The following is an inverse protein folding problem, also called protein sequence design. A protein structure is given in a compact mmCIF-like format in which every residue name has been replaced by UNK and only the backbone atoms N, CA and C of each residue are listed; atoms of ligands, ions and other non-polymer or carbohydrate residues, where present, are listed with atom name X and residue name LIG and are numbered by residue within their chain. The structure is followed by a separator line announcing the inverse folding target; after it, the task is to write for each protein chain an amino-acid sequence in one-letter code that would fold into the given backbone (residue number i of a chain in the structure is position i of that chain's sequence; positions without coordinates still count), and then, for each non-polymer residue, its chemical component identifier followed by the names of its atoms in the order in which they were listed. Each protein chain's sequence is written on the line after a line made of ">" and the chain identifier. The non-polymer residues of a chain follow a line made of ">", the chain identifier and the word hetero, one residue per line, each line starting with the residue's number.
data_IF_825597484548
#
_entry.id   IF_825597484548
#
_cell.length_a   1.000
_cell.length_b   1.000
_cell.length_c   1.000
_cell.angle_alpha   90.00
_cell.angle_beta   90.00
_cell.angle_gamma   90.00
#
_symmetry.space_group_name_H-M   'P 1'
#
loop_
_entity.id
_entity.type
_entity.pdbx_description
1 polymer ?
#
# COMPACT_ATOMS: atom_id res chain seq x y z
N UNK A 1 -21.38 0.57 -33.90
CA UNK A 1 -20.79 -0.59 -32.64
C UNK A 1 -19.89 -1.28 -34.29
N UNK A 2 -18.83 -1.51 -33.34
CA UNK A 2 -17.81 -2.64 -34.30
C UNK A 2 -17.18 -3.46 -33.03
N UNK A 3 -17.22 -4.56 -33.43
CA UNK A 3 -16.20 -5.54 -32.23
C UNK A 3 -15.10 -5.69 -32.85
N UNK A 4 -14.55 -5.17 -32.37
CA UNK A 4 -12.97 -5.95 -32.59
C UNK A 4 -12.34 -7.26 -32.02
N UNK A 5 -12.12 -8.44 -32.91
CA UNK A 5 -11.50 -10.03 -32.30
C UNK A 5 -9.94 -9.39 -32.45
N UNK A 6 -9.28 -10.90 -31.82
CA UNK A 6 -7.97 -10.69 -31.98
C UNK A 6 -7.34 -9.33 -31.07
N UNK A 7 -7.68 -8.67 -30.34
CA UNK A 7 -7.07 -7.60 -29.52
C UNK A 7 -5.70 -8.32 -29.27
N UNK A 8 -4.42 -7.43 -29.96
CA UNK A 8 -2.93 -8.31 -29.59
C UNK A 8 -2.29 -6.65 -29.28
N UNK A 9 -1.01 -6.92 -29.33
CA UNK A 9 -0.33 -5.19 -29.43
C UNK A 9 0.05 -4.30 -30.24
N UNK A 10 -0.50 -5.08 -31.51
CA UNK A 10 -0.15 -4.26 -32.88
C UNK A 10 -1.61 -3.66 -33.17
N UNK A 11 -2.79 -3.95 -33.13
CA UNK A 11 -4.14 -3.79 -32.82
C UNK A 11 -3.87 -2.65 -31.90
N UNK A 12 -3.70 -2.93 -30.20
CA UNK A 12 -3.43 -2.08 -29.42
C UNK A 12 -2.66 -0.98 -30.15
N UNK A 13 -1.64 -0.62 -30.56
CA UNK A 13 -0.66 0.84 -30.85
C UNK A 13 -1.47 1.25 -31.65
N UNK A 14 -2.44 0.98 -33.13
CA UNK A 14 -3.03 1.37 -33.33
C UNK A 14 -4.27 2.23 -33.13
N UNK A 15 -5.26 1.51 -31.99
CA UNK A 15 -6.25 1.89 -31.44
C UNK A 15 -6.13 3.06 -30.55
N UNK A 16 -4.95 2.71 -29.30
CA UNK A 16 -5.08 4.02 -28.71
C UNK A 16 -4.26 5.47 -29.23
N UNK A 17 -3.88 5.42 -30.51
CA UNK A 17 -3.28 6.54 -31.18
C UNK A 17 -5.00 7.61 -31.66
N UNK A 18 -5.74 6.41 -31.70
CA UNK A 18 -7.74 6.98 -32.07
C UNK A 18 -8.41 7.38 -31.34
N UNK A 19 -8.00 6.55 -30.19
CA UNK A 19 -9.05 6.64 -28.91
C UNK A 19 -9.14 8.32 -28.12
N UNK A 20 -10.14 9.09 -28.34
CA UNK A 20 -10.94 10.40 -27.84
C UNK A 20 -11.00 9.63 -26.26
N UNK A 21 -12.12 8.75 -25.60
CA UNK A 21 -12.54 8.48 -24.62
C UNK A 21 -12.31 6.72 -24.74
N UNK A 22 -11.23 6.54 -23.66
CA UNK A 22 -11.62 5.07 -22.98
C UNK A 22 -12.19 4.93 -21.90
N UNK A 23 -13.14 3.98 -21.76
CA UNK A 23 -14.32 3.27 -20.81
C UNK A 23 -13.92 2.32 -19.94
N UNK A 24 -13.47 2.53 -19.22
CA UNK A 24 -13.50 0.89 -18.16
C UNK A 24 -14.40 0.66 -17.03
N UNK A 25 -14.82 -0.05 -16.44
CA UNK A 25 -16.10 -0.56 -15.91
C UNK A 25 -15.89 -1.69 -14.99
N UNK A 26 -14.29 -2.02 -14.52
CA UNK A 26 -14.06 -2.72 -13.30
C UNK A 26 -15.16 -2.70 -12.52
N UNK A 27 -15.19 -3.97 -11.60
CA UNK A 27 -15.74 -4.22 -10.35
C UNK A 27 -15.13 -4.25 -9.56
N UNK A 28 -15.38 -3.01 -8.28
CA UNK A 28 -14.39 -2.90 -7.51
C UNK A 28 -14.17 -4.02 -5.97
N UNK A 29 -13.33 -4.37 -5.53
CA UNK A 29 -12.21 -3.71 -5.48
C UNK A 29 -11.34 -5.20 -6.93
N UNK A 30 -11.55 -5.28 -7.23
CA UNK A 30 -11.08 -6.50 -8.64
C UNK A 30 -10.26 -6.22 -9.37
N UNK A 31 -10.07 -4.43 -9.83
CA UNK A 31 -9.07 -4.22 -10.15
C UNK A 31 -7.54 -3.58 -9.47
N UNK A 32 -7.10 -4.31 -9.78
CA UNK A 32 -5.26 -4.46 -8.87
C UNK A 32 -4.61 -2.60 -9.40
N UNK A 33 -5.27 -2.01 -10.76
CA UNK A 33 -4.41 -1.47 -11.39
C UNK A 33 -5.01 -1.02 -12.98
N UNK A 34 -4.99 -2.05 -13.63
CA UNK A 34 -5.02 -1.47 -14.92
C UNK A 34 -4.34 -0.49 -15.90
N UNK A 35 -3.33 -0.92 -16.42
CA UNK A 35 -2.39 -0.32 -17.14
C UNK A 35 -2.71 0.45 -18.55
N UNK A 36 -4.07 -0.07 -18.74
CA UNK A 36 -4.50 0.46 -20.39
C UNK A 36 -4.89 1.73 -20.57
N UNK A 37 -5.68 2.02 -19.49
CA UNK A 37 -6.11 3.93 -19.28
C UNK A 37 -5.07 4.43 -19.46
N UNK A 38 -3.66 4.14 -19.05
CA UNK A 38 -2.14 4.97 -19.04
C UNK A 38 -1.90 5.29 -20.74
N UNK A 39 -2.17 3.94 -21.18
CA UNK A 39 -1.20 4.48 -22.67
C UNK A 39 -1.94 5.62 -23.15
N UNK A 40 -3.62 5.57 -23.14
CA UNK A 40 -4.58 6.98 -24.24
C UNK A 40 -3.73 8.49 -23.33
N UNK A 41 -3.35 8.47 -22.55
CA UNK A 41 -2.42 9.36 -22.05
C UNK A 41 -2.00 10.46 -22.58
N UNK A 42 -1.09 9.72 -23.48
CA UNK A 42 0.60 9.92 -23.99
C UNK A 42 -0.29 10.48 -25.41
N UNK A 43 -1.18 9.78 -25.59
CA UNK A 43 -2.08 9.89 -27.66
C UNK A 43 -3.13 11.12 -27.17
N UNK A 44 -3.74 11.59 -25.98
CA UNK A 44 -4.32 12.61 -26.20
C UNK A 44 -5.91 12.16 -25.76
N UNK A 45 -5.83 11.33 -25.56
CA UNK A 45 -7.39 10.46 -24.61
C UNK A 45 -7.33 11.24 -23.51
N UNK A 46 -9.05 11.01 -23.18
CA UNK A 46 -9.51 10.89 -21.43
C UNK A 46 -10.24 9.57 -21.31
N UNK A 47 -10.08 9.85 -19.89
CA UNK A 47 -10.61 8.29 -19.35
C UNK A 47 -11.66 8.89 -18.52
N UNK A 48 -12.45 7.64 -18.52
CA UNK A 48 -13.75 7.50 -17.62
C UNK A 48 -14.00 6.15 -17.33
N UNK A 49 -13.74 5.77 -15.81
CA UNK A 49 -13.51 4.41 -15.61
C UNK A 49 -14.40 4.06 -13.72
N UNK A 50 -14.71 3.76 -13.28
CA UNK A 50 -15.01 2.98 -12.34
C UNK A 50 -13.88 3.25 -10.86
N UNK A 51 -13.85 3.93 -9.69
CA UNK A 51 -12.75 4.66 -8.63
C UNK A 51 -12.11 3.31 -8.33
N UNK A 52 -11.40 2.33 -9.47
CA UNK A 52 -10.49 1.19 -9.08
C UNK A 52 -9.42 1.09 -9.38
N UNK A 53 -8.66 0.65 -8.57
CA UNK A 53 -7.21 0.63 -9.28
C UNK A 53 -6.89 1.56 -9.63
N UNK A 54 -5.70 2.28 -10.51
CA UNK A 54 -5.17 3.20 -10.68
C UNK A 54 -5.87 4.59 -10.90
N UNK A 55 -7.00 4.54 -11.21
CA UNK A 55 -8.46 5.76 -11.69
C UNK A 55 -8.55 6.17 -10.24
N UNK A 56 -8.31 4.92 -9.10
CA UNK A 56 -9.36 5.99 -7.68
C UNK A 56 -7.75 6.76 -7.45
N UNK A 57 -6.59 6.79 -7.73
CA UNK A 57 -5.32 7.11 -7.43
C UNK A 57 -5.23 8.63 -8.32
N UNK A 58 -5.37 8.43 -9.48
CA UNK A 58 -5.33 9.23 -10.38
C UNK A 58 -6.44 10.53 -10.62
N UNK A 59 -7.62 9.27 -10.49
CA UNK A 59 -8.92 10.72 -10.26
C UNK A 59 -8.90 12.28 -10.09
N UNK A 60 -8.97 13.07 -10.51
CA UNK A 60 -9.54 14.25 -10.18
C UNK A 60 -10.71 15.08 -11.57
N UNK A 61 -11.45 15.91 -11.31
CA UNK A 61 -12.52 16.19 -12.30
C UNK A 61 -11.70 16.66 -13.04
N UNK A 62 -10.43 17.78 -13.53
CA UNK A 62 -10.15 18.40 -14.26
C UNK A 62 -9.30 17.28 -15.72
N UNK A 63 -9.40 15.60 -14.85
CA UNK A 63 -8.49 14.79 -16.46
C UNK A 63 -9.42 13.87 -16.39
N UNK A 64 -10.88 13.30 -16.40
CA UNK A 64 -11.44 12.57 -16.67
C UNK A 64 -12.58 12.85 -16.11
N UNK A 65 -13.59 11.63 -16.41
CA UNK A 65 -14.76 11.29 -15.39
C UNK A 65 -14.46 10.07 -14.42
N UNK A 66 -15.51 9.81 -13.53
CA UNK A 66 -15.65 8.22 -12.96
C UNK A 66 -17.22 8.29 -12.34
N UNK A 67 -17.36 7.44 -12.30
CA UNK A 67 -18.44 6.36 -11.60
C UNK A 67 -17.91 5.56 -9.97
N UNK A 68 -19.22 5.61 -9.54
CA UNK A 68 -18.80 4.82 -7.82
C UNK A 68 -18.38 5.62 -6.92
N UNK A 69 -18.60 4.80 -5.72
CA UNK A 69 -18.73 6.26 -4.50
C UNK A 69 -17.42 5.29 -3.67
N UNK A 70 -16.60 4.75 -4.49
CA UNK A 70 -15.23 3.89 -3.17
C UNK A 70 -15.57 3.19 -2.27
N UNK A 71 -16.69 2.52 -2.53
CA UNK A 71 -17.13 1.45 -1.58
C UNK A 71 -17.35 0.48 -2.24
N UNK A 72 -17.39 -1.14 -1.47
CA UNK A 72 -17.45 -2.45 -1.73
C UNK A 72 -18.23 -2.63 -1.38
N UNK A 73 -19.35 -3.04 -3.06
CA UNK A 73 -20.47 -3.30 -2.76
C UNK A 73 -20.70 -4.76 -3.14
N UNK A 74 -19.80 -5.72 -3.20
CA UNK A 74 -19.89 -7.81 -3.23
C UNK A 74 -20.70 -7.55 -5.06
N UNK A 75 -21.41 -8.70 -4.55
CA UNK A 75 -21.99 -8.95 -5.62
C UNK A 75 -23.69 -8.19 -6.06
N UNK A 76 -23.65 -7.33 -5.37
CA UNK A 76 -25.24 -6.68 -5.53
C UNK A 76 -25.68 -6.36 -7.35
N UNK A 77 -26.31 -6.85 -7.96
CA UNK A 77 -26.82 -6.69 -8.77
C UNK A 77 -27.66 -5.17 -9.22
N UNK A 78 -28.46 -4.75 -7.57
CA UNK A 78 -28.88 -3.31 -7.85
C UNK A 78 -27.50 -2.45 -7.89
N UNK A 79 -26.44 -2.33 -7.56
CA UNK A 79 -25.42 -1.36 -7.77
C UNK A 79 -25.17 -1.26 -8.97
N UNK A 80 -24.81 -2.36 -9.66
CA UNK A 80 -24.11 -2.76 -10.86
C UNK A 80 -25.30 -1.40 -11.85
N UNK A 81 -26.57 -1.51 -11.48
CA UNK A 81 -27.89 -0.84 -12.25
C UNK A 81 -27.43 0.58 -11.79
N UNK A 82 -27.58 0.84 -10.96
CA UNK A 82 -26.92 2.38 -10.32
C UNK A 82 -25.86 2.82 -10.88
N UNK A 83 -24.44 2.12 -11.19
CA UNK A 83 -23.50 2.68 -11.78
C UNK A 83 -23.63 3.10 -13.28
N UNK A 84 -24.27 1.78 -13.91
CA UNK A 84 -24.96 1.89 -14.98
C UNK A 84 -25.59 3.21 -15.87
N UNK A 85 -26.84 3.29 -14.85
CA UNK A 85 -27.32 4.63 -14.78
C UNK A 85 -26.87 5.83 -14.79
N UNK A 86 -25.73 5.99 -13.76
CA UNK A 86 -24.83 6.75 -13.68
C UNK A 86 -23.87 7.17 -14.30
N UNK A 87 -23.70 6.02 -14.99
CA UNK A 87 -22.70 5.86 -16.48
C UNK A 87 -23.14 6.71 -17.64
N UNK A 88 -24.80 6.24 -17.80
CA UNK A 88 -25.23 7.17 -18.57
C UNK A 88 -25.93 8.02 -18.53
N UNK A 89 -25.97 8.92 -17.08
CA UNK A 89 -26.08 9.84 -16.67
C UNK A 89 -24.77 11.36 -17.37
N UNK A 90 -23.46 10.16 -16.91
CA UNK A 90 -22.54 11.38 -17.53
C UNK A 90 -22.29 11.73 -18.86
N UNK A 91 -22.63 10.42 -19.64
CA UNK A 91 -22.56 10.06 -21.25
C UNK A 91 -23.20 11.01 -21.70
N UNK A 92 -24.38 11.28 -21.21
CA UNK A 92 -25.75 12.05 -22.49
C UNK A 92 -25.54 13.67 -21.86
N UNK A 93 -25.32 14.00 -20.41
CA UNK A 93 -25.38 15.23 -19.52
C UNK A 93 -24.45 16.05 -19.74
N UNK A 94 -22.95 15.60 -19.73
CA UNK A 94 -21.38 15.89 -20.06
C UNK A 94 -20.75 15.78 -20.55
N UNK A 95 -20.12 14.28 -21.04
CA UNK A 95 -19.48 14.11 -22.36
C UNK A 95 -19.96 13.94 -23.56
N UNK A 96 -20.49 13.68 -24.17
CA UNK A 96 -21.04 13.74 -25.09
C UNK A 96 -21.28 15.34 -25.82
N UNK A 97 -22.27 16.00 -24.58
CA UNK A 97 -21.98 17.46 -24.98
C UNK A 97 -20.62 18.39 -25.30
N UNK A 98 -19.74 17.91 -24.45
CA UNK A 98 -18.61 18.76 -24.34
C UNK A 98 -17.97 18.10 -25.66
N UNK A 99 -17.82 16.88 -25.68
CA UNK A 99 -16.95 16.16 -26.93
C UNK A 99 -17.69 17.24 -28.58
N UNK A 100 -18.83 17.17 -28.41
CA UNK A 100 -19.43 18.22 -29.92
C UNK A 100 -19.59 19.61 -29.46
N UNK A 101 -19.34 19.91 -28.33
CA UNK A 101 -19.24 21.82 -28.35
C UNK A 101 -18.37 21.94 -29.28
N UNK A 102 -18.85 22.83 -30.35
CA UNK A 102 -17.76 23.95 -31.01
C UNK A 102 -17.83 25.55 -31.07
N UNK A 103 -18.49 25.98 -29.97
CA UNK A 103 -18.89 27.74 -29.62
C UNK A 103 -17.28 27.73 -29.62
N UNK A 104 -17.41 28.63 -30.91
CA UNK A 104 -16.30 29.53 -31.60
C UNK A 104 -15.26 29.14 -32.62
N UNK A 105 -15.58 28.28 -33.20
CA UNK A 105 -14.75 27.60 -34.23
C UNK A 105 -14.45 25.81 -34.77
N UNK A 106 -14.00 25.62 -35.46
CA UNK A 106 -13.91 24.01 -35.40
C UNK A 106 -13.43 23.03 -34.17
N UNK A 107 -13.43 23.69 -33.58
CA UNK A 107 -12.22 22.52 -32.31
C UNK A 107 -13.11 22.83 -30.81
N UNK A 108 -12.69 21.32 -30.33
CA UNK A 108 -13.79 21.89 -29.00
C UNK A 108 -12.97 22.05 -27.95
N UNK A 109 -12.94 23.05 -27.39
CA UNK A 109 -11.93 24.05 -26.83
C UNK A 109 -11.87 23.56 -25.35
N UNK A 110 -13.37 23.15 -24.44
CA UNK A 110 -12.98 22.57 -23.65
C UNK A 110 -13.03 20.92 -23.26
N UNK A 111 -13.17 20.47 -24.31
CA UNK A 111 -12.16 19.00 -24.52
C UNK A 111 -10.88 18.85 -24.79
N UNK A 112 -10.54 19.98 -25.34
CA UNK A 112 -9.14 19.65 -25.49
C UNK A 112 -8.26 20.42 -24.43
N UNK A 113 -8.90 21.35 -23.41
CA UNK A 113 -8.41 21.65 -22.54
C UNK A 113 -8.18 20.41 -21.54
N UNK A 114 -9.12 20.33 -21.39
CA UNK A 114 -9.04 18.85 -20.40
C UNK A 114 -8.31 17.70 -21.05
N UNK A 115 -8.03 17.47 -22.15
CA UNK A 115 -6.93 17.01 -22.60
C UNK A 115 -5.36 17.20 -22.29
N UNK A 116 -5.49 18.16 -22.57
CA UNK A 116 -3.75 19.04 -22.32
C UNK A 116 -3.62 18.68 -20.94
N UNK A 117 -4.63 19.25 -19.80
CA UNK A 117 -4.85 18.62 -18.17
C UNK A 117 -4.43 17.12 -17.60
N UNK A 118 -4.66 16.47 -18.49
CA UNK A 118 -4.76 15.14 -18.18
C UNK A 118 -3.36 14.63 -18.60
N UNK A 119 -3.09 15.21 -19.64
CA UNK A 119 -1.69 14.95 -20.36
C UNK A 119 -0.72 15.59 -19.39
N UNK A 120 -0.73 16.54 -19.29
CA UNK A 120 0.27 17.42 -18.50
C UNK A 120 0.42 17.00 -16.98
N UNK A 121 -0.58 16.49 -16.58
CA UNK A 121 -0.37 15.83 -14.66
C UNK A 121 -0.16 14.24 -14.56
N UNK A 122 -0.84 13.38 -15.89
CA UNK A 122 -1.33 12.03 -15.51
C UNK A 122 0.09 11.36 -16.35
N UNK A 123 0.52 11.77 -17.38
CA UNK A 123 1.80 11.11 -17.99
C UNK A 123 3.18 10.94 -17.36
N UNK A 124 3.45 11.75 -16.93
CA UNK A 124 4.85 12.09 -16.12
C UNK A 124 4.86 10.96 -15.20
N UNK A 125 3.48 11.13 -14.30
CA UNK A 125 3.63 10.36 -13.09
C UNK A 125 3.07 8.89 -13.81
N UNK A 126 2.05 8.16 -14.49
CA UNK A 126 1.85 6.88 -15.03
C UNK A 126 2.80 6.67 -15.62
N UNK A 127 3.95 7.14 -16.05
CA UNK A 127 5.01 6.45 -16.86
C UNK A 127 5.71 5.28 -15.89
N UNK A 128 6.09 4.44 -17.19
CA UNK A 128 6.85 3.41 -16.82
C UNK A 128 8.31 3.43 -16.20
N UNK A 129 9.20 5.06 -16.60
CA UNK A 129 10.19 5.53 -16.36
C UNK A 129 10.60 5.71 -15.07
N UNK A 130 8.89 6.59 -14.38
CA UNK A 130 9.14 6.70 -12.97
C UNK A 130 8.95 5.42 -12.49
N UNK A 131 8.27 4.55 -12.91
CA UNK A 131 7.74 3.31 -11.98
C UNK A 131 9.92 2.06 -11.67
N UNK A 132 10.49 2.47 -12.98
CA UNK A 132 11.70 1.48 -12.89
C UNK A 132 12.52 2.28 -11.97
N UNK A 133 13.00 3.52 -12.20
CA UNK A 133 13.33 4.59 -11.35
C UNK A 133 13.25 4.45 -9.91
N UNK A 134 11.95 4.59 -9.15
CA UNK A 134 11.63 4.37 -8.08
C UNK A 134 11.73 2.88 -7.42
N UNK A 135 11.65 1.66 -8.23
CA UNK A 135 12.19 0.62 -8.09
C UNK A 135 13.35 0.50 -8.45
N UNK A 136 14.42 1.44 -8.89
CA UNK A 136 16.03 1.07 -8.94
C UNK A 136 16.90 1.95 -7.36
N UNK A 137 15.71 3.06 -7.18
CA UNK A 137 16.31 4.10 -6.12
C UNK A 137 15.67 3.13 -4.49
N UNK A 138 14.55 2.78 -4.24
CA UNK A 138 13.93 2.61 -2.91
C UNK A 138 14.32 1.16 -2.88
N UNK A 139 14.44 -0.16 -4.06
CA UNK A 139 14.72 -1.30 -3.63
C UNK A 139 16.02 -1.95 -4.36
N UNK A 140 16.19 -1.98 -5.29
CA UNK A 140 17.05 -2.55 -6.13
C UNK A 140 18.71 -2.09 -5.74
N UNK A 141 19.01 -0.36 -5.68
CA UNK A 141 20.45 -0.04 -5.05
C UNK A 141 20.75 -0.04 -3.40
N UNK A 142 19.72 -0.17 -2.68
CA UNK A 142 20.07 -0.91 -0.96
C UNK A 142 19.84 -1.70 -0.85
N UNK A 143 19.57 -2.80 -1.80
CA UNK A 143 19.53 -4.23 -1.76
C UNK A 143 21.21 -4.65 -2.33
N UNK A 144 21.60 -3.92 -3.75
CA UNK A 144 23.41 -4.31 -4.04
C UNK A 144 24.35 -3.71 -2.93
N UNK A 145 23.57 -2.79 -2.53
CA UNK A 145 24.61 -1.98 -1.17
C UNK A 145 24.89 -2.83 -0.08
N UNK A 146 23.61 -3.67 0.39
CA UNK A 146 23.30 -4.67 1.33
C UNK A 146 24.29 -5.84 1.11
N UNK A 147 23.83 -6.38 -0.04
CA UNK A 147 24.55 -7.23 -0.69
C UNK A 147 26.38 -7.31 -0.71
N UNK A 148 26.75 -6.40 -1.06
CA UNK A 148 28.15 -5.62 -1.08
C UNK A 148 28.29 -5.41 0.43
N UNK A 149 27.90 -5.09 1.53
CA UNK A 149 28.08 -5.10 3.08
C UNK A 149 28.35 -6.11 3.61
N UNK A 150 27.48 -6.88 3.24
CA UNK A 150 27.29 -8.71 3.59
C UNK A 150 28.54 -9.57 3.07
N UNK A 151 29.06 -8.75 2.06
CA UNK A 151 30.25 -9.99 1.12
C UNK A 151 31.58 -9.33 1.65
N UNK A 152 31.76 -8.04 2.34
CA UNK A 152 32.84 -7.45 2.64
C UNK A 152 33.42 -8.44 3.86
N UNK A 153 34.62 -8.00 4.52
CA UNK A 153 35.13 -8.58 5.65
C UNK A 153 34.87 -10.29 6.24
N UNK A 154 35.17 -10.73 5.23
CA UNK A 154 35.06 -12.25 5.11
C UNK A 154 34.42 -13.00 5.30
N UNK A 155 32.91 -11.92 5.11
CA UNK A 155 31.57 -12.25 5.02
C UNK A 155 30.73 -12.42 6.55
N UNK A 156 31.52 -12.19 7.24
CA UNK A 156 31.20 -12.20 8.80
C UNK A 156 29.69 -11.38 9.06
N UNK A 157 29.04 -10.97 7.88
CA UNK A 157 27.85 -10.07 8.82
C UNK A 157 26.99 -11.10 7.91
N UNK A 158 27.57 -11.99 6.76
CA UNK A 158 26.42 -12.74 6.06
C UNK A 158 26.32 -14.14 7.23
N UNK A 159 27.31 -14.54 7.99
CA UNK A 159 27.32 -15.56 8.61
C UNK A 159 26.83 -15.52 10.34
N UNK A 160 26.75 -13.61 10.27
CA UNK A 160 25.92 -13.60 11.53
C UNK A 160 24.33 -13.04 11.57
N UNK A 161 24.28 -13.26 10.02
CA UNK A 161 22.48 -13.34 10.04
C UNK A 161 21.96 -14.43 9.81
N UNK A 162 22.89 -15.11 8.98
CA UNK A 162 22.57 -17.04 8.86
C UNK A 162 22.33 -17.64 10.14
N UNK A 163 23.32 -17.36 10.82
CA UNK A 163 23.32 -17.83 12.73
C UNK A 163 22.27 -17.09 13.54
N UNK A 164 21.72 -16.08 13.21
CA UNK A 164 20.85 -15.61 14.09
C UNK A 164 19.33 -16.29 13.04
N UNK A 165 19.39 -16.49 12.18
CA UNK A 165 18.24 -17.10 11.46
C UNK A 165 17.81 -18.58 11.92
N UNK A 166 18.81 -19.40 11.82
CA UNK A 166 18.78 -20.37 12.02
C UNK A 166 18.56 -20.63 14.02
N UNK A 167 18.94 -19.51 14.91
CA UNK A 167 18.58 -19.45 16.18
C UNK A 167 17.12 -19.28 16.87
N UNK A 168 16.61 -17.81 15.43
CA UNK A 168 15.14 -17.64 15.58
C UNK A 168 14.16 -18.83 15.04
N UNK A 169 14.86 -19.81 13.66
CA UNK A 169 13.71 -20.82 13.52
C UNK A 169 14.06 -22.14 14.46
N UNK A 170 14.67 -22.37 15.16
CA UNK A 170 14.96 -23.39 15.87
C UNK A 170 13.99 -23.15 17.36
N UNK A 171 14.29 -21.64 18.07
CA UNK A 171 13.82 -21.89 19.35
C UNK A 171 12.33 -20.21 19.45
N UNK A 172 11.99 -20.28 17.74
CA UNK A 172 10.88 -18.63 18.09
C UNK A 172 9.68 -19.78 19.29
N UNK A 173 9.22 -20.77 18.67
CA UNK A 173 8.19 -21.61 19.69
C UNK A 173 8.44 -22.00 21.27
N UNK A 174 9.55 -21.16 21.68
CA UNK A 174 9.69 -20.74 22.96
C UNK A 174 9.76 -19.52 23.56
N UNK A 175 9.26 -18.61 23.02
CA UNK A 175 8.76 -16.93 23.10
C UNK A 175 7.51 -17.01 23.31
N UNK A 176 7.54 -16.36 24.52
CA UNK A 176 5.87 -16.52 25.26
C UNK A 176 5.48 -14.85 25.61
N UNK A 177 4.72 -14.26 25.92
CA UNK A 177 4.25 -13.42 26.33
C UNK A 177 3.68 -13.40 28.01
N UNK A 178 4.32 -12.42 29.25
CA UNK A 178 3.68 -13.14 30.66
C UNK A 178 2.83 -11.97 30.62
N UNK A 179 2.67 -11.23 32.30
CA UNK A 179 2.24 -10.52 32.57
C UNK A 179 1.80 -9.53 32.08
N UNK A 180 1.00 -8.85 31.52
CA UNK A 180 0.99 -7.18 30.67
C UNK A 180 0.13 -6.07 31.63
N UNK A 181 0.98 -4.89 31.86
CA UNK A 181 0.00 -3.85 32.92
C UNK A 181 0.22 -2.80 31.64
N UNK A 182 -0.45 -1.92 32.32
CA UNK A 182 -0.91 -0.26 31.28
C UNK A 182 -1.60 0.62 32.42
N UNK A 183 -0.48 1.48 32.55
CA UNK A 183 -0.91 2.71 33.61
C UNK A 183 -1.51 3.84 32.38
N UNK A 184 -2.05 4.67 33.08
CA UNK A 184 -2.38 5.89 32.60
C UNK A 184 -1.88 7.33 33.61
N UNK A 185 -1.03 8.03 33.25
CA UNK A 185 -0.55 9.27 33.95
C UNK A 185 -0.47 10.59 32.73
N UNK A 186 -1.23 11.58 33.14
CA UNK A 186 -1.05 13.19 32.89
C UNK A 186 -1.45 12.79 31.49
N UNK A 187 -2.16 12.34 30.50
CA UNK A 187 -2.34 12.15 29.26
C UNK A 187 -1.75 11.33 28.71
N UNK A 188 -0.61 10.13 29.20
CA UNK A 188 0.16 9.48 28.46
C UNK A 188 -0.37 8.26 29.26
N UNK A 189 -0.04 7.06 28.32
CA UNK A 189 -0.08 5.53 28.44
C UNK A 189 1.24 5.11 28.94
N UNK A 190 1.75 4.39 29.59
CA UNK A 190 2.52 3.07 29.43
C UNK A 190 2.46 1.80 29.75
N UNK A 191 2.83 1.11 28.38
CA UNK A 191 2.72 -0.28 28.50
C UNK A 191 3.95 -1.12 29.67
N UNK A 192 3.67 -2.19 29.80
CA UNK A 192 4.63 -3.13 30.39
C UNK A 192 3.79 -4.18 30.56
N UNK A 193 5.01 -4.63 29.72
CA UNK A 193 4.71 -6.35 28.92
C UNK A 193 6.17 -6.99 29.18
N UNK A 194 6.01 -8.17 30.02
CA UNK A 194 6.69 -9.43 30.16
C UNK A 194 6.93 -10.20 28.92
N UNK A 195 7.86 -10.78 28.90
CA UNK A 195 8.29 -11.73 27.72
C UNK A 195 9.47 -12.76 28.01
N UNK A 196 9.32 -14.19 27.76
CA UNK A 196 10.05 -15.15 28.13
C UNK A 196 10.33 -15.28 26.75
N UNK A 197 12.06 -15.17 26.67
CA UNK A 197 12.91 -14.99 25.28
C UNK A 197 13.19 -16.60 25.05
N UNK A 198 13.05 -17.55 26.29
CA UNK A 198 13.79 -18.67 26.17
C UNK A 198 14.96 -19.07 25.79
N UNK A 199 15.92 -19.59 25.33
CA UNK A 199 17.18 -19.77 24.71
C UNK A 199 16.90 -18.86 24.08
N UNK A 200 16.49 -18.09 23.18
CA UNK A 200 17.01 -17.02 22.54
C UNK A 200 17.88 -15.77 22.80
N UNK A 201 18.55 -15.19 22.34
CA UNK A 201 19.59 -13.59 22.78
C UNK A 201 18.24 -13.21 22.80
N UNK A 202 18.20 -11.64 23.98
CA UNK A 202 17.28 -10.85 23.75
C UNK A 202 17.52 -9.87 22.80
N UNK A 203 18.44 -9.95 22.15
CA UNK A 203 18.58 -8.83 20.86
C UNK A 203 18.47 -9.38 19.54
N UNK A 204 18.13 -10.58 19.80
CA UNK A 204 17.81 -11.41 18.51
C UNK A 204 16.33 -10.98 17.98
N UNK A 205 15.42 -10.49 18.86
CA UNK A 205 13.93 -9.98 18.92
C UNK A 205 13.76 -8.77 19.37
N UNK A 206 12.42 -7.81 19.08
CA UNK A 206 12.13 -6.85 18.98
C UNK A 206 10.69 -7.22 19.47
N UNK A 207 10.11 -6.44 20.95
CA UNK A 207 8.47 -6.23 20.86
C UNK A 207 8.26 -4.81 20.43
N UNK A 208 7.35 -4.70 20.14
CA UNK A 208 6.40 -4.02 19.43
C UNK A 208 4.66 -3.37 20.19
N UNK A 209 4.21 -2.47 20.24
CA UNK A 209 2.65 -2.00 20.00
C UNK A 209 2.19 -1.98 18.60
N UNK A 210 1.62 -2.66 18.57
CA UNK A 210 0.73 -2.56 17.04
C UNK A 210 -0.46 -1.91 17.31
N UNK A 211 -0.95 -1.22 16.52
CA UNK A 211 -2.67 -0.80 16.48
C UNK A 211 -2.97 -0.79 14.83
N UNK A 212 -4.00 -1.38 14.12
CA UNK A 212 -4.76 -1.17 13.37
C UNK A 212 -5.15 0.32 12.70
N UNK A 213 -5.41 0.74 11.88
CA UNK A 213 -6.60 1.94 11.21
C UNK A 213 -7.52 1.62 11.50
N UNK A 214 -8.26 2.47 11.73
CA UNK A 214 -9.78 2.47 11.78
C UNK A 214 -10.60 4.16 11.95
N UNK A 215 -11.23 4.03 11.20
CA UNK A 215 -11.86 5.17 10.84
C UNK A 215 -11.50 6.66 10.72
N UNK A 216 -10.87 7.04 11.82
CA UNK A 216 -9.78 8.42 12.02
C UNK A 216 -9.10 8.19 12.12
N UNK A 217 -8.34 7.30 12.49
CA UNK A 217 -6.74 7.00 13.23
C UNK A 217 -6.15 6.16 12.31
N UNK A 218 -4.30 6.74 11.98
CA UNK A 218 -3.97 6.11 10.92
C UNK A 218 -3.47 4.49 12.14
N UNK A 219 -3.01 3.55 11.53
CA UNK A 219 -2.21 2.75 12.26
C UNK A 219 -0.92 3.13 12.36
N UNK A 220 -0.79 2.56 13.94
CA UNK A 220 0.21 2.60 14.36
C UNK A 220 1.56 1.43 14.84
N UNK A 221 2.28 1.83 15.49
CA UNK A 221 3.95 0.63 15.56
C UNK A 221 4.78 1.33 16.16
N UNK A 222 4.76 1.07 17.66
CA UNK A 222 5.51 1.80 18.71
C UNK A 222 6.60 0.54 19.14
N UNK A 223 7.64 0.77 18.69
CA UNK A 223 9.16 0.12 19.33
C UNK A 223 8.57 0.02 20.74
N UNK A 224 9.22 -1.16 22.00
CA UNK A 224 9.53 -0.91 23.06
C UNK A 224 10.97 -1.27 23.66
N UNK A 225 11.42 -0.36 24.79
CA UNK A 225 12.37 -0.78 25.29
C UNK A 225 12.63 -1.75 25.92
N UNK A 226 13.78 -2.45 26.22
CA UNK A 226 14.23 -3.75 26.69
C UNK A 226 14.47 -2.51 28.39
N UNK A 227 13.77 -2.89 29.54
CA UNK A 227 14.26 -2.35 30.92
C UNK A 227 15.15 -3.56 31.84
N UNK A 228 15.16 -4.52 31.05
CA UNK A 228 16.01 -5.70 32.18
C UNK A 228 15.09 -6.51 32.58
N UNK A 229 15.11 -7.64 33.87
CA UNK A 229 14.81 -8.95 34.26
C UNK A 229 13.76 -8.33 34.89
N UNK A 230 12.51 -9.37 34.98
CA UNK A 230 11.45 -8.93 35.63
C UNK A 230 11.86 -9.69 37.31
N UNK A 231 11.41 -9.00 38.29
CA UNK A 231 11.85 -8.91 39.47
C UNK A 231 10.92 -10.44 40.04
N UNK A 232 9.61 -9.96 39.79
CA UNK A 232 8.67 -10.88 40.06
C UNK A 232 8.59 -12.46 39.57
N UNK A 233 9.25 -12.37 38.55
CA UNK A 233 9.40 -13.47 37.15
C UNK A 233 10.34 -14.04 36.54
N UNK A 234 11.03 -15.09 37.38
CA UNK A 234 12.58 -15.69 37.30
C UNK A 234 12.26 -15.53 35.50
N UNK A 235 13.48 -15.05 34.73
CA UNK A 235 13.28 -15.59 33.59
C UNK A 235 12.89 -14.96 32.38
N UNK A 236 12.03 -13.91 32.93
CA UNK A 236 10.97 -12.51 31.85
C UNK A 236 11.93 -11.63 31.54
N UNK A 237 11.96 -10.90 30.45
CA UNK A 237 12.16 -9.52 30.57
C UNK A 237 11.03 -8.50 30.68
N UNK A 238 11.03 -7.20 31.09
CA UNK A 238 10.31 -6.81 30.76
C UNK A 238 10.60 -4.79 30.06
N UNK A 239 9.69 -5.57 29.05
CA UNK A 239 9.44 -3.89 28.05
C UNK A 239 8.56 -3.05 28.50
N UNK A 240 9.09 -2.04 27.74
CA UNK A 240 8.40 -0.78 28.22
C UNK A 240 8.29 0.44 26.99
N UNK A 241 6.39 1.21 26.64
CA UNK A 241 6.32 1.81 25.92
C UNK A 241 5.48 2.70 26.58
N UNK A 242 6.05 4.36 25.95
CA UNK A 242 5.16 5.36 26.69
C UNK A 242 4.56 5.87 24.89
N UNK A 243 2.88 6.31 25.00
CA UNK A 243 2.49 6.41 23.86
C UNK A 243 1.84 7.72 24.27
N UNK A 244 1.49 8.26 23.30
CA UNK A 244 -0.11 9.46 24.06
C UNK A 244 -1.23 8.68 23.68
N UNK A 245 -2.24 8.72 24.77
CA UNK A 245 -3.51 8.58 25.12
C UNK A 245 -4.78 8.99 24.22
N UNK A 246 -4.24 9.14 22.84
CA UNK A 246 -5.05 9.45 21.64
C UNK A 246 -6.24 8.23 21.51
N UNK A 247 -5.98 6.83 21.47
CA UNK A 247 -6.96 6.01 21.29
C UNK A 247 -6.84 4.63 22.48
N UNK A 248 -8.36 4.56 22.66
CA UNK A 248 -8.22 3.30 23.38
C UNK A 248 -7.03 1.82 24.14
N UNK A 249 -7.11 1.87 25.23
CA UNK A 249 -5.94 0.52 25.48
C UNK A 249 -6.31 -0.78 24.52
N UNK A 250 -7.41 -1.09 24.39
CA UNK A 250 -7.61 -2.14 23.48
C UNK A 250 -7.65 -2.52 22.13
N UNK A 251 -7.23 -1.08 21.52
CA UNK A 251 -6.55 -0.66 19.93
C UNK A 251 -4.78 -1.26 19.79
N UNK A 252 -4.58 -1.25 20.92
CA UNK A 252 -3.16 -1.81 21.14
C UNK A 252 -3.16 -3.46 21.73
N UNK A 253 -2.07 -4.30 20.34
CA UNK A 253 -2.29 -5.73 20.44
C UNK A 253 -0.39 -5.74 20.70
N UNK A 254 0.05 -6.59 21.63
CA UNK A 254 1.94 -6.57 21.42
C UNK A 254 2.16 -7.48 20.43
N UNK A 255 3.39 -7.52 20.14
CA UNK A 255 4.09 -8.54 19.00
C UNK A 255 4.92 -8.34 18.94
N UNK A 256 6.02 -9.57 19.05
CA UNK A 256 7.58 -10.37 19.05
C UNK A 256 8.07 -10.77 17.95
N UNK A 257 8.56 -9.78 17.59
CA UNK A 257 9.35 -9.95 16.10
C UNK A 257 10.56 -10.35 16.11
N UNK A 258 11.37 -11.40 15.31
CA UNK A 258 12.85 -10.90 14.92
C UNK A 258 13.72 -10.42 14.75
N UNK A 259 14.66 -9.63 15.20
CA UNK A 259 15.54 -8.42 14.77
C UNK A 259 16.85 -8.71 14.60
N UNK A 260 17.44 -8.63 13.59
CA UNK A 260 19.07 -8.21 13.51
C UNK A 260 19.12 -7.06 12.71
N UNK A 261 20.33 -5.77 13.00
CA UNK A 261 20.35 -4.94 12.45
C UNK A 261 20.68 -4.99 11.23
N UNK A 262 21.63 -6.03 10.29
CA UNK A 262 21.69 -6.61 9.01
C UNK A 262 20.72 -7.24 8.19
N UNK A 263 19.55 -7.47 8.99
CA UNK A 263 18.94 -8.40 8.09
C UNK A 263 17.45 -7.53 7.65
N UNK A 264 16.98 -8.46 6.76
CA UNK A 264 15.62 -7.54 5.75
C UNK A 264 14.59 -7.97 6.30
N UNK A 265 13.87 -6.95 7.06
CA UNK A 265 12.28 -7.74 7.80
C UNK A 265 11.33 -7.36 6.85
N UNK A 266 9.91 -8.22 6.97
CA UNK A 266 9.90 -9.57 7.27
C UNK A 266 10.48 -10.26 6.09
N UNK A 267 11.13 -10.08 4.91
CA UNK A 267 11.69 -11.15 4.05
C UNK A 267 12.72 -12.54 3.98
N UNK A 268 13.54 -11.90 5.51
CA UNK A 268 14.83 -13.04 5.47
C UNK A 268 13.60 -14.09 6.81
N UNK A 269 12.62 -13.07 7.70
CA UNK A 269 12.65 -13.91 8.90
C UNK A 269 10.42 -13.68 9.02
N UNK A 270 10.07 -14.54 8.52
CA UNK A 270 8.69 -13.58 8.50
C UNK A 270 7.96 -14.20 9.38
N UNK A 271 8.26 -14.65 10.79
CA UNK A 271 8.01 -15.03 12.11
C UNK A 271 7.83 -14.19 12.76
N UNK A 272 6.06 -14.08 13.42
CA UNK A 272 5.40 -12.97 14.37
C UNK A 272 4.68 -13.86 15.37
N UNK A 273 4.73 -13.69 16.54
CA UNK A 273 4.14 -13.70 18.24
C UNK A 273 3.44 -13.08 18.39
N UNK A 274 1.87 -12.97 18.33
CA UNK A 274 0.90 -11.96 18.78
C UNK A 274 0.64 -11.95 20.04
N UNK A 275 0.26 -11.15 20.91
CA UNK A 275 -0.10 -11.36 22.23
C UNK A 275 -1.54 -11.55 22.11
N UNK A 276 -2.00 -12.91 22.88
CA UNK A 276 -2.69 -13.64 22.74
C UNK A 276 -3.37 -13.27 23.52
#
# INVERSE_FOLDING_TARGET
>A
MIFLSDYDMRLAQDLVAGIDLWINTPRRPWEACGTSGMKILANGGLNFSELDGWWAEAYDSGVGWAIGDRREHGEDLAWDATEAQEMYSILENEIIPMFYERSGGKTPSRWIARVRESMARLTPEFSASRTIRDYTVSYYLPAALSYKSRSEDGQRLAQSIVAWKMDIEKHWESLRFGRTTTEHHSGQRSFRIEVFVGSLSPDSIRVELYADAHDQTVGALHPMDRCGDCESSVGSLVYLSTISATRPVTDYTARIVPFHPGAVLPLEAPQFLWQR
#
